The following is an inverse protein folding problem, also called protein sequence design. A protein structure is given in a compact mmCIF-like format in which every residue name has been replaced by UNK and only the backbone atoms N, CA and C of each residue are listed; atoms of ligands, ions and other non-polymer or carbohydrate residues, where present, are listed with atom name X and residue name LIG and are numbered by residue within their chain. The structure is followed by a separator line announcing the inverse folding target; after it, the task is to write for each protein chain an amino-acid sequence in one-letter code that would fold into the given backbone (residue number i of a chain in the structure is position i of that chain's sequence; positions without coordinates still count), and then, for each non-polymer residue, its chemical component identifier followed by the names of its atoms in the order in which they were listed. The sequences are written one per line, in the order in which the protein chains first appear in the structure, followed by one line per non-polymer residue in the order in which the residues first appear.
data_IF_706970079849
#
_entry.id   IF_706970079849
#
_cell.length_a   1.000
_cell.length_b   1.000
_cell.length_c   1.000
_cell.angle_alpha   90.00
_cell.angle_beta   90.00
_cell.angle_gamma   90.00
#
_symmetry.space_group_name_H-M   'P 1'
#
loop_
_entity.id
_entity.type
_entity.pdbx_description
1 polymer ?
#
# COMPACT_ATOMS: atom_id res chain seq x y z
N UNK A 1 -37.93 12.40 -3.05
CA UNK A 1 -37.49 11.96 -3.71
C UNK A 1 -36.68 10.97 -3.73
N UNK A 2 -37.06 9.57 -4.25
CA UNK A 2 -36.16 8.34 -4.40
C UNK A 2 -35.32 8.28 -5.26
N UNK A 3 -34.27 7.38 -4.87
CA UNK A 3 -32.34 7.56 -5.34
C UNK A 3 -32.31 6.48 -5.78
N UNK A 4 -32.78 5.97 -7.06
CA UNK A 4 -32.86 4.98 -8.28
C UNK A 4 -31.47 4.04 -7.68
N UNK A 5 -31.38 2.75 -6.86
CA UNK A 5 -30.29 2.13 -6.84
C UNK A 5 -30.32 1.53 -8.27
N UNK A 6 -28.87 1.67 -8.95
CA UNK A 6 -28.73 0.77 -10.28
C UNK A 6 -28.26 -0.89 -10.01
N UNK A 7 -29.50 -1.54 -10.46
CA UNK A 7 -29.00 -2.95 -10.28
C UNK A 7 -28.61 -3.15 -11.49
N UNK A 8 -27.08 -3.91 -11.22
CA UNK A 8 -26.68 -4.79 -12.15
C UNK A 8 -26.92 -6.11 -13.01
N UNK A 9 -28.45 -6.39 -13.39
CA UNK A 9 -28.79 -8.02 -14.07
C UNK A 9 -27.83 -8.65 -14.96
N UNK A 10 -27.27 -9.15 -14.82
CA UNK A 10 -26.27 -10.75 -15.44
C UNK A 10 -27.68 -11.33 -16.31
N UNK A 11 -28.30 -11.04 -17.42
CA UNK A 11 -28.83 -12.08 -18.50
C UNK A 11 -28.53 -13.07 -18.64
N UNK A 12 -28.38 -14.62 -17.49
CA UNK A 12 -27.69 -15.93 -18.44
C UNK A 12 -28.80 -16.28 -19.16
N UNK A 13 -29.04 -16.40 -20.85
CA UNK A 13 -29.74 -17.07 -21.71
C UNK A 13 -29.84 -18.48 -21.62
N UNK A 14 -31.12 -19.33 -20.70
CA UNK A 14 -30.34 -20.89 -21.19
C UNK A 14 -31.46 -20.99 -22.23
N UNK A 15 -31.38 -21.45 -23.27
CA UNK A 15 -32.07 -22.11 -24.18
C UNK A 15 -32.96 -23.38 -24.42
N UNK A 16 -34.06 -23.16 -23.75
CA UNK A 16 -35.03 -24.09 -23.71
C UNK A 16 -35.34 -24.37 -24.98
N UNK A 17 -35.52 -25.59 -25.45
CA UNK A 17 -36.41 -26.26 -26.64
C UNK A 17 -37.48 -26.25 -25.82
N UNK A 18 -38.46 -25.34 -26.67
CA UNK A 18 -39.87 -25.94 -26.53
C UNK A 18 -40.65 -26.66 -27.54
N UNK A 19 -41.13 -27.86 -27.29
CA UNK A 19 -41.80 -28.10 -28.18
C UNK A 19 -43.14 -28.07 -27.76
N UNK A 20 -44.22 -27.86 -28.43
CA UNK A 20 -45.29 -26.96 -28.62
C UNK A 20 -46.60 -28.35 -28.44
N UNK A 21 -47.30 -28.73 -27.68
CA UNK A 21 -48.31 -29.63 -27.05
C UNK A 21 -49.32 -28.57 -26.89
N UNK A 22 -50.90 -28.98 -27.62
CA UNK A 22 -51.42 -28.11 -28.09
C UNK A 22 -52.24 -27.75 -26.77
N UNK A 23 -52.44 -26.80 -25.83
CA UNK A 23 -53.28 -26.92 -24.51
C UNK A 23 -53.14 -26.33 -23.11
N UNK A 24 -51.99 -26.26 -23.37
CA UNK A 24 -51.02 -26.35 -21.40
C UNK A 24 -51.08 -24.24 -21.59
N UNK A 25 -51.54 -24.02 -21.06
CA UNK A 25 -51.24 -22.67 -20.11
C UNK A 25 -50.12 -22.80 -19.50
N UNK A 26 -48.63 -22.68 -20.05
CA UNK A 26 -47.41 -22.55 -19.23
C UNK A 26 -47.07 -21.15 -18.46
N UNK A 27 -47.46 -21.54 -17.56
CA UNK A 27 -46.96 -19.81 -16.37
C UNK A 27 -45.79 -20.40 -15.40
N UNK A 28 -44.64 -19.29 -16.51
CA UNK A 28 -43.30 -19.38 -16.13
C UNK A 28 -43.26 -18.39 -14.96
N UNK A 29 -42.94 -19.32 -14.30
CA UNK A 29 -42.37 -18.58 -12.51
C UNK A 29 -40.72 -17.84 -12.87
N UNK A 30 -40.81 -16.75 -13.16
CA UNK A 30 -39.38 -16.67 -12.67
C UNK A 30 -39.01 -16.18 -11.75
N UNK A 31 -38.20 -17.39 -10.72
CA UNK A 31 -37.51 -17.47 -10.04
C UNK A 31 -36.41 -16.33 -10.04
N UNK A 32 -36.12 -14.88 -9.72
CA UNK A 32 -34.65 -14.65 -9.58
C UNK A 32 -33.90 -14.94 -8.80
N UNK A 33 -33.18 -15.85 -9.00
CA UNK A 33 -32.07 -16.70 -8.15
C UNK A 33 -31.20 -15.67 -7.82
N UNK A 34 -31.46 -14.89 -6.63
CA UNK A 34 -30.26 -13.87 -6.22
C UNK A 34 -28.94 -14.82 -5.75
N UNK A 35 -28.03 -14.67 -6.81
CA UNK A 35 -26.32 -14.63 -6.59
C UNK A 35 -26.15 -14.28 -5.13
N UNK A 36 -25.82 -15.00 -4.14
CA UNK A 36 -25.75 -13.75 -3.07
C UNK A 36 -24.12 -13.26 -3.24
N UNK A 37 -24.12 -11.82 -3.09
CA UNK A 37 -23.31 -11.04 -3.02
C UNK A 37 -22.17 -11.69 -2.53
N UNK A 38 -20.92 -11.93 -2.83
CA UNK A 38 -19.79 -12.58 -2.07
C UNK A 38 -20.06 -11.46 -0.66
N UNK A 39 -20.00 -12.00 0.62
CA UNK A 39 -20.05 -10.79 1.88
C UNK A 39 -18.63 -10.27 1.45
N UNK A 40 -18.22 -8.71 1.20
CA UNK A 40 -17.10 -8.03 1.22
C UNK A 40 -16.96 -8.32 2.69
N UNK A 41 -14.95 -8.74 2.76
CA UNK A 41 -14.64 -9.01 4.29
C UNK A 41 -14.51 -7.17 5.04
N UNK A 42 -15.27 -7.20 6.29
CA UNK A 42 -15.24 -6.18 6.58
C UNK A 42 -14.28 -5.72 7.74
N UNK A 43 -13.63 -6.44 7.65
CA UNK A 43 -12.18 -5.99 8.83
C UNK A 43 -10.51 -6.79 8.01
N UNK A 44 -10.70 -6.16 6.55
CA UNK A 44 -9.63 -6.34 6.19
C UNK A 44 -8.46 -5.99 7.06
N UNK A 45 -7.49 -6.65 6.38
CA UNK A 45 -6.22 -6.43 7.61
C UNK A 45 -4.58 -6.45 5.81
N UNK A 46 -4.30 -5.12 5.89
CA UNK A 46 -3.25 -5.38 5.11
C UNK A 46 -1.43 -4.85 5.31
N UNK A 47 -1.21 -5.42 4.59
CA UNK A 47 0.55 -5.63 5.36
C UNK A 47 1.02 -4.29 4.23
N UNK A 48 2.49 -4.13 5.69
CA UNK A 48 2.96 -2.63 4.66
C UNK A 48 4.40 -3.17 5.33
N UNK A 49 5.41 -2.94 3.65
CA UNK A 49 6.48 -3.56 4.11
C UNK A 49 7.21 -1.89 4.45
N UNK A 50 8.27 -2.78 5.43
CA UNK A 50 9.20 -1.95 6.01
C UNK A 50 10.32 -1.48 5.39
N UNK A 51 11.20 -0.40 5.26
CA UNK A 51 12.52 -0.07 4.36
C UNK A 51 13.61 0.10 5.10
N UNK A 52 14.63 -0.05 4.93
CA UNK A 52 16.14 0.48 6.00
C UNK A 52 16.20 1.74 6.05
N UNK A 53 16.49 2.08 7.14
CA UNK A 53 16.48 3.24 7.64
C UNK A 53 17.66 4.34 6.82
N UNK A 54 16.53 5.48 6.15
CA UNK A 54 17.01 6.29 5.38
C UNK A 54 18.19 7.36 5.35
N UNK A 55 19.29 7.69 4.75
CA UNK A 55 20.04 8.17 5.56
C UNK A 55 19.87 9.66 6.50
N UNK A 56 18.90 10.34 5.99
CA UNK A 56 18.44 11.49 6.67
C UNK A 56 17.93 10.89 8.15
N UNK A 57 17.19 9.59 8.00
CA UNK A 57 16.80 9.33 9.56
C UNK A 57 17.75 8.57 9.97
N UNK A 58 18.79 7.52 9.77
CA UNK A 58 19.78 7.14 10.19
C UNK A 58 20.58 8.06 10.79
N UNK A 59 20.88 9.26 9.66
CA UNK A 59 21.92 10.14 10.93
C UNK A 59 20.94 10.91 12.22
N UNK A 60 19.74 10.92 12.24
CA UNK A 60 19.24 11.56 13.63
C UNK A 60 18.97 10.35 14.30
N UNK A 61 18.72 9.22 14.53
CA UNK A 61 18.41 8.33 15.12
C UNK A 61 19.60 7.22 15.00
N UNK A 62 20.69 7.49 15.42
CA UNK A 62 21.61 6.62 15.04
C UNK A 62 21.35 5.18 15.57
N UNK A 63 22.14 4.03 14.87
CA UNK A 63 22.47 2.80 15.54
C UNK A 63 21.76 1.97 16.58
N UNK A 64 20.30 2.61 16.76
CA UNK A 64 19.01 1.78 17.58
C UNK A 64 18.08 1.38 16.66
N UNK A 65 18.03 1.64 15.11
CA UNK A 65 17.46 0.69 14.70
C UNK A 65 17.86 0.85 13.07
N UNK A 66 17.26 -0.30 12.73
CA UNK A 66 17.04 -0.80 11.28
C UNK A 66 16.36 -0.71 9.88
N UNK A 67 15.09 -0.53 10.59
CA UNK A 67 13.75 -0.07 9.31
C UNK A 67 13.03 0.77 9.68
N UNK A 68 11.94 1.30 8.82
CA UNK A 68 11.29 2.18 9.82
C UNK A 68 9.86 1.81 8.59
N UNK A 69 8.95 2.34 8.96
CA UNK A 69 7.56 2.35 7.72
C UNK A 69 7.00 4.25 8.39
N UNK A 70 6.76 5.33 7.47
CA UNK A 70 6.27 6.23 7.54
C UNK A 70 4.82 6.10 8.16
N UNK A 71 4.29 6.61 9.22
CA UNK A 71 3.51 6.68 9.70
C UNK A 71 2.10 7.29 8.81
N UNK A 72 2.13 8.12 7.73
CA UNK A 72 1.69 8.38 6.51
C UNK A 72 0.66 7.26 5.43
N UNK A 73 1.50 6.50 5.69
CA UNK A 73 1.37 5.39 4.98
C UNK A 73 0.12 4.21 5.96
N UNK A 74 0.47 3.86 7.00
CA UNK A 74 -0.40 3.59 8.11
C UNK A 74 -1.78 4.12 8.34
N UNK A 75 -1.91 5.28 8.47
CA UNK A 75 -2.95 6.24 8.43
C UNK A 75 -3.48 6.64 7.59
N UNK A 76 -2.93 6.18 6.19
CA UNK A 76 -3.92 6.04 5.08
C UNK A 76 -4.55 5.07 4.65
N UNK A 77 -3.90 3.53 5.01
CA UNK A 77 -4.55 2.62 5.20
C UNK A 77 -6.08 2.41 6.46
N UNK A 78 -5.61 2.97 7.44
CA UNK A 78 -6.47 2.50 8.69
C UNK A 78 -7.86 3.77 8.16
N UNK A 79 -7.58 4.83 7.99
CA UNK A 79 -8.24 5.81 7.13
C UNK A 79 -9.75 5.56 6.32
N UNK A 80 -9.27 4.63 5.62
CA UNK A 80 -10.43 3.61 4.66
C UNK A 80 -10.49 2.39 5.43
N UNK A 81 -10.31 2.27 6.36
CA UNK A 81 -11.10 1.13 7.74
C UNK A 81 -10.52 0.00 7.43
N UNK A 82 -9.01 -0.29 7.12
CA UNK A 82 -8.52 -1.45 7.44
C UNK A 82 -7.57 -1.70 8.52
N UNK A 83 -6.79 -2.66 9.07
CA UNK A 83 -6.20 -3.07 10.05
C UNK A 83 -5.00 -2.99 9.72
N UNK A 84 -3.52 -2.73 9.95
CA UNK A 84 -2.09 -2.56 9.26
C UNK A 84 -1.62 -3.58 10.30
N UNK A 85 -0.79 -4.24 9.58
CA UNK A 85 0.71 -5.35 9.76
C UNK A 85 1.63 -4.72 9.34
N UNK A 86 3.21 -4.37 10.22
CA UNK A 86 4.45 -4.06 9.68
C UNK A 86 5.12 -5.27 8.41
N UNK A 87 5.07 -5.31 7.89
CA UNK A 87 6.08 -6.56 7.35
C UNK A 87 7.85 -5.77 7.56
N UNK A 88 8.59 -6.95 7.64
CA UNK A 88 9.66 -6.90 7.82
C UNK A 88 10.92 -6.87 6.51
N UNK A 89 11.79 -6.25 6.27
CA UNK A 89 13.21 -6.75 5.62
C UNK A 89 13.65 -7.30 6.47
N UNK A 90 15.05 -8.36 5.59
CA UNK A 90 15.63 -8.97 6.03
C UNK A 90 15.02 -10.34 6.71
N UNK A 91 14.19 -10.66 6.31
CA UNK A 91 13.23 -12.06 6.39
C UNK A 91 13.80 -13.33 5.14
N UNK A 92 13.89 -14.44 5.88
CA UNK A 92 13.46 -15.68 4.68
C UNK A 92 12.51 -15.48 4.10
N UNK A 93 12.52 -16.34 2.61
CA UNK A 93 11.29 -16.64 2.16
C UNK A 93 10.33 -16.79 2.71
N UNK A 94 10.75 -18.07 3.67
CA UNK A 94 9.17 -18.82 4.80
C UNK A 94 8.66 -17.83 5.21
N UNK A 95 9.45 -16.36 6.03
CA UNK A 95 8.68 -15.63 6.75
C UNK A 95 7.55 -14.93 5.73
N UNK A 96 7.52 -14.77 4.48
CA UNK A 96 6.68 -13.75 3.82
C UNK A 96 5.47 -15.09 3.00
N UNK A 97 5.75 -16.19 3.21
CA UNK A 97 5.42 -17.46 2.65
C UNK A 97 3.78 -18.08 4.28
N UNK A 98 4.68 -17.52 5.58
CA UNK A 98 3.51 -17.59 6.49
C UNK A 98 2.83 -16.80 6.73
N UNK A 99 3.24 -15.25 6.64
CA UNK A 99 2.38 -14.14 6.93
C UNK A 99 1.36 -13.82 5.47
N UNK A 100 1.86 -13.89 4.73
CA UNK A 100 0.69 -13.60 3.69
C UNK A 100 -0.44 -13.64 3.53
N UNK A 101 -0.65 -15.28 3.84
CA UNK A 101 -1.40 -15.95 3.52
C UNK A 101 -2.59 -15.64 4.57
N UNK A 102 -2.32 -14.57 5.80
CA UNK A 102 -3.36 -14.09 6.38
C UNK A 102 -3.76 -12.89 6.53
N UNK A 103 -2.76 -12.29 5.57
CA UNK A 103 -3.08 -10.84 4.86
C UNK A 103 -4.29 -10.47 3.44
N UNK A 104 -4.82 -9.28 3.56
CA UNK A 104 -5.74 -9.10 2.48
C UNK A 104 -5.43 -8.14 1.36
N UNK A 105 -3.72 -7.92 1.19
CA UNK A 105 -2.81 -7.35 0.24
C UNK A 105 -1.90 -6.59 1.40
N UNK A 106 -0.64 -6.13 0.33
CA UNK A 106 0.13 -5.43 0.52
C UNK A 106 0.56 -4.14 0.25
N UNK A 107 0.80 -2.83 0.81
CA UNK A 107 1.53 -1.66 0.66
C UNK A 107 2.44 -1.81 0.14
N UNK A 108 3.59 -1.39 -0.72
CA UNK A 108 4.61 -1.08 -1.05
C UNK A 108 4.95 0.19 -0.84
N UNK A 109 5.81 0.98 0.48
CA UNK A 109 5.45 2.49 0.77
C UNK A 109 6.84 3.33 -0.21
N UNK A 110 6.53 4.25 -0.69
CA UNK A 110 7.94 5.69 -1.07
C UNK A 110 8.79 5.36 -0.21
N UNK A 111 10.13 6.15 -0.87
CA UNK A 111 11.20 5.77 0.43
C UNK A 111 12.51 6.40 -0.49
N UNK A 112 13.63 6.17 -0.29
CA UNK A 112 14.81 6.20 -0.09
C UNK A 112 15.99 5.60 -0.12
N UNK A 113 15.50 4.33 -0.71
CA UNK A 113 16.26 2.82 -0.80
C UNK A 113 16.56 2.75 -2.15
N UNK A 114 17.56 1.80 -1.73
CA UNK A 114 18.49 1.23 -2.98
C UNK A 114 17.94 -0.21 -3.69
N UNK A 115 17.26 -0.61 -4.40
CA UNK A 115 17.17 -1.88 -4.64
C UNK A 115 18.56 -3.13 -4.97
N UNK A 116 19.06 -2.54 -4.90
CA UNK A 116 20.82 -3.69 -4.58
C UNK A 116 21.26 -3.92 -3.31
N UNK A 117 20.21 -3.66 -2.14
CA UNK A 117 20.97 -3.83 -1.49
C UNK A 117 20.17 -5.36 -0.52
N UNK A 118 21.21 -5.93 -0.46
CA UNK A 118 20.94 -7.63 0.15
C UNK A 118 19.90 -7.54 1.11
N UNK A 119 19.29 -8.22 0.83
CA UNK A 119 18.00 -8.38 2.21
C UNK A 119 17.30 -7.16 2.13
N UNK A 120 17.12 -6.46 1.47
CA UNK A 120 16.56 -5.39 1.84
C UNK A 120 14.99 -5.09 1.01
N UNK A 121 14.86 -3.95 0.85
CA UNK A 121 13.61 -3.90 0.49
C UNK A 121 13.20 -4.55 -1.08
N UNK A 122 13.94 -4.64 -1.41
CA UNK A 122 13.79 -5.08 -2.99
C UNK A 122 13.62 -6.48 -2.89
N UNK A 123 14.57 -7.25 -1.85
CA UNK A 123 14.51 -8.45 -1.89
C UNK A 123 13.17 -9.12 -1.22
N UNK A 124 12.89 -8.07 -0.06
CA UNK A 124 11.64 -8.36 0.59
C UNK A 124 10.55 -8.15 -0.31
N UNK A 125 9.88 -7.04 -0.81
CA UNK A 125 9.34 -6.92 -2.63
C UNK A 125 9.52 -7.87 -3.02
N UNK A 126 10.70 -9.05 -3.83
CA UNK A 126 10.59 -9.81 -4.52
C UNK A 126 9.98 -10.60 -4.10
N UNK A 127 9.70 -11.69 -2.84
CA UNK A 127 9.38 -12.65 -2.03
C UNK A 127 7.62 -12.60 -2.26
N UNK A 128 7.33 -10.86 -1.66
CA UNK A 128 5.85 -10.42 -1.22
C UNK A 128 5.36 -10.45 -2.73
N UNK A 129 5.97 -10.24 -4.29
CA UNK A 129 5.68 -9.88 -5.52
C UNK A 129 5.32 -11.61 -5.96
N UNK A 130 6.15 -12.79 -5.45
CA UNK A 130 6.16 -13.69 -6.59
C UNK A 130 5.02 -14.63 -5.18
N UNK A 131 4.70 -14.31 -3.82
CA UNK A 131 3.57 -15.27 -2.84
C UNK A 131 2.15 -14.25 -3.61
N UNK A 132 2.19 -13.25 -3.33
CA UNK A 132 1.18 -12.43 -4.19
C UNK A 132 0.84 -13.11 -5.61
N UNK A 133 1.21 -13.43 -6.47
CA UNK A 133 0.99 -14.24 -7.74
C UNK A 133 0.99 -15.18 -7.90
N UNK A 134 1.67 -16.14 -6.77
CA UNK A 134 1.00 -17.60 -6.35
C UNK A 134 -0.14 -17.27 -5.60
N UNK A 135 -0.80 -16.75 -5.15
CA UNK A 135 -2.15 -16.41 -4.03
C UNK A 135 -3.03 -16.25 -5.00
N UNK A 136 -2.67 -15.32 -6.05
CA UNK A 136 -3.27 -14.98 -7.41
C UNK A 136 -3.96 -15.84 -8.57
N UNK A 137 -2.73 -16.32 -8.78
CA UNK A 137 -2.92 -17.66 -9.64
C UNK A 137 -3.65 -18.91 -8.89
N UNK A 138 -3.64 -19.16 -7.96
CA UNK A 138 -4.66 -20.23 -6.79
C UNK A 138 -5.61 -20.01 -6.72
N UNK A 139 -6.29 -18.65 -7.26
CA UNK A 139 -7.65 -18.39 -7.67
C UNK A 139 -8.59 -17.53 -6.12
N UNK A 140 -7.18 -17.21 -5.35
CA UNK A 140 -7.21 -16.16 -4.67
C UNK A 140 -7.43 -14.36 -5.01
N UNK A 141 -7.91 -13.80 -4.17
CA UNK A 141 -7.20 -12.32 -4.48
C UNK A 141 -6.54 -11.51 -3.24
N UNK A 142 -5.50 -11.22 -3.87
CA UNK A 142 -4.30 -10.88 -2.81
C UNK A 142 -3.85 -9.17 -3.91
N UNK A 143 -4.47 -7.98 -3.63
CA UNK A 143 -3.89 -6.76 -4.44
C UNK A 143 -2.69 -6.37 -3.41
N UNK A 144 -1.90 -5.53 -4.38
CA UNK A 144 -0.43 -5.13 -3.84
C UNK A 144 -0.86 -3.33 -4.33
N UNK A 145 -0.48 -2.45 -4.00
CA UNK A 145 -0.13 -1.25 -3.79
C UNK A 145 1.28 -0.66 -3.78
N UNK A 146 1.49 -0.07 -4.83
CA UNK A 146 3.18 0.66 -4.86
C UNK A 146 2.92 2.10 -5.13
N UNK A 147 3.45 2.93 -4.22
CA UNK A 147 3.68 4.64 -4.23
C UNK A 147 4.95 4.84 -4.34
N UNK A 148 5.29 5.58 -5.24
CA UNK A 148 6.41 6.32 -5.53
C UNK A 148 7.70 4.85 -5.92
N UNK A 149 8.52 4.85 -5.04
CA UNK A 149 9.50 3.89 -4.72
C UNK A 149 8.68 2.37 -4.81
N UNK A 150 7.72 2.41 -4.44
CA UNK A 150 6.73 1.04 -3.98
C UNK A 150 6.32 0.89 -6.05
N UNK A 151 6.37 1.85 -6.46
CA UNK A 151 5.49 1.77 -7.63
C UNK A 151 6.50 1.29 -8.30
N UNK A 152 7.70 2.15 -8.17
CA UNK A 152 8.90 1.56 -9.61
C UNK A 152 9.72 0.15 -9.48
N UNK A 153 9.44 -0.24 -7.79
CA UNK A 153 9.52 -1.59 -7.19
C UNK A 153 8.86 -2.56 -7.91
N UNK A 154 7.23 -2.03 -7.66
CA UNK A 154 6.51 -3.11 -8.47
C UNK A 154 7.12 -3.69 -10.16
N UNK A 155 7.19 -2.59 -10.55
CA UNK A 155 7.91 -2.42 -12.56
C UNK A 155 9.14 -3.86 -12.38
N UNK A 156 9.98 -2.87 -11.41
CA UNK A 156 11.20 -3.90 -11.54
C UNK A 156 11.20 -5.20 -11.12
N UNK A 157 10.37 -5.39 -10.02
CA UNK A 157 10.33 -6.69 -9.81
C UNK A 157 9.53 -7.65 -11.20
N UNK A 158 8.38 -7.03 -11.52
CA UNK A 158 7.81 -7.69 -13.15
C UNK A 158 8.96 -7.54 -13.96
N UNK A 159 9.69 -6.88 -14.22
CA UNK A 159 11.17 -7.02 -15.44
C UNK A 159 12.29 -8.20 -14.48
N UNK A 160 11.81 -8.89 -13.73
CA UNK A 160 12.59 -9.39 -13.17
C UNK A 160 13.92 -8.90 -12.34
N UNK A 161 13.93 -7.83 -11.68
CA UNK A 161 15.00 -7.24 -11.73
C UNK A 161 15.88 -6.62 -12.34
N UNK A 162 15.61 -5.84 -13.57
CA UNK A 162 15.84 -5.25 -14.99
C UNK A 162 15.54 -3.48 -14.20
N UNK A 163 16.69 -3.32 -14.01
CA UNK A 163 16.84 -1.63 -13.57
C UNK A 163 16.63 -0.76 -14.84
N UNK A 164 15.28 0.32 -15.01
CA UNK A 164 14.74 0.67 -16.30
C UNK A 164 13.52 2.09 -15.82
N UNK A 165 14.65 2.39 -14.77
CA UNK A 165 14.34 3.69 -14.08
C UNK A 165 14.56 5.13 -14.92
N UNK A 166 14.39 5.87 -14.90
CA UNK A 166 15.42 7.32 -15.39
C UNK A 166 15.58 8.30 -14.77
N UNK A 167 15.93 9.22 -14.59
CA UNK A 167 16.65 10.27 -14.15
C UNK A 167 15.81 11.25 -13.72
N UNK A 168 14.87 11.98 -13.00
CA UNK A 168 14.18 12.75 -13.74
C UNK A 168 13.90 14.05 -12.49
N UNK A 169 13.39 14.89 -12.69
CA UNK A 169 13.49 16.03 -12.23
C UNK A 169 11.91 16.82 -11.17
N UNK A 170 11.38 15.50 -10.60
CA UNK A 170 9.80 16.13 -9.69
C UNK A 170 9.85 15.92 -8.22
N UNK A 171 10.47 16.33 -8.03
CA UNK A 171 10.69 16.42 -6.52
C UNK A 171 10.47 17.79 -5.97
N UNK A 172 9.27 18.01 -5.02
CA UNK A 172 8.35 18.84 -4.38
C UNK A 172 7.59 19.14 -5.58
N UNK A 173 7.52 18.48 -6.40
CA UNK A 173 6.00 19.10 -7.08
C UNK A 173 4.72 18.81 -7.08
N UNK A 174 3.47 19.47 -7.37
CA UNK A 174 2.31 19.56 -7.36
C UNK A 174 1.57 19.23 -8.61
N UNK A 175 1.52 18.60 -9.11
CA UNK A 175 0.17 18.46 -10.12
C UNK A 175 -1.03 17.97 -10.39
N UNK A 176 -1.60 18.20 -11.49
CA UNK A 176 -3.09 17.37 -12.12
C UNK A 176 -2.30 15.95 -12.44
N UNK A 177 -3.48 14.99 -13.39
CA UNK A 177 -3.20 14.55 -13.80
C UNK A 177 -3.44 14.25 -15.64
N UNK A 178 -2.59 14.36 -15.86
CA UNK A 178 -3.00 13.58 -17.98
C UNK A 178 -3.47 12.51 -17.86
N UNK A 179 -4.44 12.19 -18.17
CA UNK A 179 -5.43 11.16 -18.33
C UNK A 179 -4.83 10.51 -19.93
N UNK A 180 -4.67 8.98 -19.91
CA UNK A 180 -5.05 8.38 -20.78
C UNK A 180 -6.21 8.61 -21.74
N UNK A 181 -6.76 8.01 -22.86
CA UNK A 181 -8.07 8.17 -23.41
C UNK A 181 -8.64 7.27 -22.54
N UNK A 182 -8.14 6.08 -22.57
CA UNK A 182 -9.01 4.93 -22.11
C UNK A 182 -8.94 4.54 -20.65
N UNK A 183 -8.53 5.40 -19.55
CA UNK A 183 -8.06 5.36 -18.66
C UNK A 183 -9.27 4.90 -17.60
N UNK A 184 -10.64 4.80 -17.80
CA UNK A 184 -11.73 4.47 -17.38
C UNK A 184 -12.04 2.88 -17.68
N UNK A 185 -11.15 2.17 -18.60
CA UNK A 185 -11.02 1.08 -18.63
C UNK A 185 -10.64 -0.07 -17.42
N UNK A 186 -9.72 0.77 -16.23
CA UNK A 186 -8.78 0.17 -15.58
C UNK A 186 -10.04 0.02 -15.02
N UNK A 187 -9.37 -0.69 -13.38
CA UNK A 187 -10.17 -0.89 -11.66
C UNK A 187 -10.36 0.17 -11.34
N UNK A 188 -9.11 0.90 -11.48
CA UNK A 188 -8.71 2.21 -10.14
C UNK A 188 -9.86 3.12 -10.93
N UNK A 189 -10.20 3.15 -11.85
CA UNK A 189 -10.87 4.90 -12.44
C UNK A 189 -12.15 4.01 -13.04
N UNK A 190 -12.11 3.12 -13.59
CA UNK A 190 -14.16 2.50 -14.08
C UNK A 190 -14.67 3.09 -13.34
N UNK A 191 -14.99 3.11 -12.01
CA UNK A 191 -16.54 3.26 -11.11
C UNK A 191 -16.15 5.13 -10.13
N UNK A 192 -15.09 5.60 -10.57
CA UNK A 192 -14.96 7.00 -9.88
C UNK A 192 -15.47 7.77 -10.46
N UNK A 193 -16.22 8.64 -9.46
CA UNK A 193 -17.21 9.73 -9.73
C UNK A 193 -16.11 10.89 -10.63
N UNK A 194 -17.42 11.65 -11.49
CA UNK A 194 -16.51 12.44 -12.24
C UNK A 194 -16.06 13.26 -11.88
N UNK A 195 -16.81 13.88 -10.59
CA UNK A 195 -16.28 14.97 -9.27
C UNK A 195 -14.75 14.76 -9.43
N UNK A 196 -14.24 13.28 -9.04
CA UNK A 196 -12.94 13.43 -8.63
C UNK A 196 -12.13 12.99 -9.59
N UNK A 197 -12.71 12.66 -10.89
CA UNK A 197 -11.72 13.07 -12.34
C UNK A 197 -11.16 14.52 -12.36
N UNK A 198 -12.29 15.32 -12.34
CA UNK A 198 -12.55 16.82 -12.77
C UNK A 198 -11.74 17.02 -11.98
N UNK A 199 -11.55 17.10 -10.72
CA UNK A 199 -10.15 17.76 -9.93
C UNK A 199 -8.89 17.31 -10.00
N UNK A 200 -8.67 15.65 -10.23
CA UNK A 200 -7.32 15.25 -10.75
C UNK A 200 -7.11 15.77 -12.09
N UNK A 201 -7.59 15.84 -12.82
CA UNK A 201 -7.10 16.36 -14.01
C UNK A 201 -6.75 18.02 -13.91
N UNK A 202 -8.03 18.70 -13.28
CA UNK A 202 -7.50 20.39 -13.33
C UNK A 202 -6.49 21.09 -12.51
N UNK A 203 -6.42 20.56 -11.27
CA UNK A 203 -6.04 20.81 -10.18
C UNK A 203 -4.38 19.92 -9.36
N UNK A 204 -3.65 20.95 -8.81
CA UNK A 204 -2.23 20.65 -8.40
C UNK A 204 -2.40 19.85 -7.57
N UNK A 205 -3.11 18.43 -7.04
CA UNK A 205 -3.19 17.70 -5.96
C UNK A 205 -2.81 16.56 -5.81
N UNK A 206 -1.33 16.38 -6.53
CA UNK A 206 -0.47 15.16 -6.49
C UNK A 206 0.25 15.70 -6.03
N UNK A 207 0.90 15.15 -5.16
CA UNK A 207 2.79 14.88 -4.73
C UNK A 207 3.02 14.36 -4.68
N UNK A 208 4.72 15.08 -5.46
CA UNK A 208 5.35 14.16 -6.45
C UNK A 208 6.66 14.93 -5.62
N UNK A 209 7.51 13.55 -4.96
CA UNK A 209 8.74 14.11 -4.32
C UNK A 209 9.57 13.06 -4.81
N UNK A 210 10.40 12.86 -5.86
CA UNK A 210 10.90 12.06 -6.46
C UNK A 210 12.06 12.19 -7.63
N UNK A 211 13.15 11.69 -8.30
CA UNK A 211 14.11 11.93 -8.75
C UNK A 211 14.22 10.78 -9.68
N UNK A 212 13.94 9.48 -9.97
CA UNK A 212 13.71 8.48 -10.73
C UNK A 212 12.26 8.32 -11.25
N UNK A 213 11.71 8.36 -12.88
CA UNK A 213 10.56 7.95 -13.11
C UNK A 213 10.62 6.91 -13.58
N UNK A 214 9.50 6.62 -14.20
CA UNK A 214 9.35 5.54 -15.04
C UNK A 214 8.40 5.72 -16.54
N UNK A 215 8.84 5.90 -17.50
CA UNK A 215 8.36 6.38 -19.14
C UNK A 215 7.57 4.87 -19.35
N UNK A 216 6.68 5.44 -20.40
CA UNK A 216 6.13 4.54 -21.24
C UNK A 216 7.40 3.69 -22.09
N UNK A 217 7.81 4.66 -23.02
CA UNK A 217 9.30 4.00 -23.54
C UNK A 217 10.43 3.00 -22.71
N UNK A 218 10.46 3.04 -21.45
CA UNK A 218 11.28 2.11 -20.68
C UNK A 218 10.22 0.55 -20.63
N UNK A 219 8.69 1.44 -20.18
CA UNK A 219 7.67 0.07 -20.16
C UNK A 219 7.56 -0.81 -21.50
N UNK A 220 7.39 -0.43 -22.56
CA UNK A 220 7.88 -0.79 -23.90
C UNK A 220 9.01 -1.93 -24.49
N UNK A 221 10.26 -1.17 -23.96
CA UNK A 221 11.14 -1.98 -23.88
C UNK A 221 11.69 -3.24 -23.37
N UNK A 222 10.90 -3.22 -22.15
CA UNK A 222 11.01 -4.13 -21.45
C UNK A 222 9.44 -5.12 -21.68
N UNK A 223 8.58 -5.19 -22.58
CA UNK A 223 7.43 -5.30 -22.89
C UNK A 223 6.09 -6.07 -21.97
N UNK A 224 6.82 -4.36 -20.97
CA UNK A 224 5.84 -4.96 -19.88
C UNK A 224 4.51 -3.66 -20.22
N UNK A 225 4.58 -3.30 -21.22
CA UNK A 225 3.16 -2.76 -21.62
C UNK A 225 2.42 -3.45 -21.80
N UNK A 226 2.26 -4.91 -22.44
CA UNK A 226 1.29 -6.10 -22.76
C UNK A 226 0.89 -6.16 -21.43
N UNK A 227 1.40 -6.25 -20.65
CA UNK A 227 0.95 -6.66 -18.89
C UNK A 227 0.36 -5.26 -18.30
N UNK A 228 1.13 -4.72 -18.53
CA UNK A 228 0.35 -2.97 -17.63
C UNK A 228 -0.03 -1.98 -18.35
N UNK A 229 -1.19 -1.79 -17.77
CA UNK A 229 -1.96 -0.28 -18.32
C UNK A 229 -1.41 1.08 -17.59
N UNK A 230 -1.27 1.51 -18.42
CA UNK A 230 -0.54 3.28 -18.29
C UNK A 230 -2.14 4.31 -18.06
N UNK A 231 -2.71 4.88 -16.85
CA UNK A 231 -3.94 5.65 -16.78
C UNK A 231 -3.99 6.58 -16.87
N UNK A 232 -2.41 7.59 -16.46
CA UNK A 232 -1.74 8.96 -16.34
C UNK A 232 -0.10 8.56 -16.55
N UNK A 233 -0.10 10.05 -17.05
CA UNK A 233 1.08 10.85 -17.14
C UNK A 233 1.40 12.10 -16.24
N UNK A 234 2.82 12.35 -16.60
CA UNK A 234 2.67 13.65 -16.15
C UNK A 234 4.18 14.37 -16.82
N UNK A 235 4.42 15.53 -16.40
CA UNK A 235 5.95 16.33 -16.60
C UNK A 235 6.63 16.48 -15.68
N UNK A 236 8.21 16.30 -15.87
CA UNK A 236 8.79 16.56 -14.80
C UNK A 236 8.83 18.12 -15.21
N UNK A 237 9.93 18.70 -13.68
CA UNK A 237 10.62 20.57 -14.30
C UNK A 237 10.88 20.46 -15.76
N UNK A 238 11.97 19.51 -16.38
CA UNK A 238 12.56 19.22 -17.08
C UNK A 238 12.12 19.14 -18.56
N UNK A 239 10.77 18.86 -18.45
CA UNK A 239 9.90 17.74 -20.21
C UNK A 239 9.71 16.83 -19.67
N UNK A 240 10.31 15.97 -19.23
CA UNK A 240 10.51 14.47 -19.51
C UNK A 240 8.65 13.73 -19.13
N UNK A 241 7.96 13.43 -19.83
CA UNK A 241 7.17 12.84 -19.33
C UNK A 241 6.96 11.27 -18.58
N UNK A 242 6.85 11.11 -17.46
CA UNK A 242 6.47 10.02 -16.57
C UNK A 242 5.26 9.45 -16.23
N UNK A 243 5.01 8.55 -16.34
CA UNK A 243 4.15 7.39 -15.99
C UNK A 243 3.53 7.96 -14.16
N UNK A 244 2.84 8.39 -13.89
CA UNK A 244 1.74 8.98 -12.73
C UNK A 244 1.02 7.69 -12.09
N UNK A 245 0.53 6.87 -12.71
CA UNK A 245 -0.74 5.87 -12.30
C UNK A 245 -0.55 4.63 -13.18
N UNK A 246 -0.38 3.38 -13.02
CA UNK A 246 -0.49 2.14 -14.01
C UNK A 246 -1.23 1.11 -12.75
N UNK A 247 -1.84 0.21 -13.26
CA UNK A 247 -2.65 -1.33 -12.99
C UNK A 247 -1.99 -2.39 -13.70
N UNK A 248 -1.49 -3.66 -13.07
CA UNK A 248 -1.33 -4.91 -14.14
C UNK A 248 -2.78 -5.29 -14.43
N UNK A 249 -3.06 -5.88 -15.84
CA UNK A 249 -4.15 -6.03 -16.52
C UNK A 249 -5.15 -7.19 -16.49
N UNK A 250 -4.04 -7.76 -15.62
CA UNK A 250 -5.11 -9.09 -14.87
C UNK A 250 -4.46 -8.95 -13.45
N UNK A 251 -3.80 -8.99 -13.16
CA UNK A 251 -3.64 -9.34 -11.13
C UNK A 251 -3.70 -8.05 -10.70
N UNK A 252 -4.63 -7.74 -9.04
CA UNK A 252 -4.88 -6.71 -8.32
C UNK A 252 -3.74 -6.16 -8.55
N UNK A 253 -2.64 -5.59 -9.12
CA UNK A 253 -1.82 -4.58 -8.81
C UNK A 253 -1.56 -3.35 -9.08
N UNK A 254 -1.54 -2.63 -8.69
CA UNK A 254 -1.52 -0.86 -8.31
C UNK A 254 -0.23 -0.41 -8.52
N UNK A 255 0.37 0.59 -8.90
CA UNK A 255 1.16 1.56 -9.09
C UNK A 255 0.75 3.19 -9.15
N UNK A 256 1.44 4.06 -8.23
CA UNK A 256 1.10 5.38 -8.25
C UNK A 256 2.76 5.91 -7.90
N UNK A 257 2.91 6.63 -8.83
CA UNK A 257 4.41 7.88 -8.57
C UNK A 257 4.32 8.87 -7.73
N UNK A 258 3.05 9.77 -7.70
CA UNK A 258 2.48 10.51 -6.25
C UNK A 258 2.40 9.90 -5.11
N UNK A 259 2.16 10.71 -3.90
CA UNK A 259 2.37 10.65 -2.36
C UNK A 259 0.78 10.67 -1.78
N UNK A 260 -0.07 10.23 -2.43
CA UNK A 260 -1.53 10.57 -2.03
C UNK A 260 -1.42 10.62 -0.19
N UNK A 261 -0.94 9.83 0.83
CA UNK A 261 -0.47 9.83 1.83
C UNK A 261 -0.30 11.10 2.44
N UNK A 262 0.97 11.98 1.68
CA UNK A 262 1.28 13.16 2.56
C UNK A 262 0.10 14.11 2.06
N UNK A 263 -0.48 14.13 1.03
CA UNK A 263 -1.88 15.62 1.39
C UNK A 263 -2.91 15.68 2.41
N UNK A 264 -2.77 14.52 3.27
CA UNK A 264 -3.31 14.19 4.89
C UNK A 264 -3.11 13.88 5.73
N UNK A 265 -1.72 13.70 5.82
CA UNK A 265 -1.28 12.97 6.85
C UNK A 265 0.71 13.97 7.49
N UNK A 266 1.07 14.76 5.91
CA UNK A 266 2.42 14.97 6.16
C UNK A 266 2.55 16.58 5.83
N UNK A 267 2.58 17.54 7.24
CA UNK A 267 3.12 18.68 7.51
C UNK A 267 4.52 19.40 7.10
N UNK A 268 5.55 18.27 6.50
CA UNK A 268 6.20 19.14 6.26
C UNK A 268 6.48 20.21 5.70
N UNK A 269 7.12 21.19 6.68
CA UNK A 269 7.91 22.85 6.43
C UNK A 269 8.21 22.83 5.14
N UNK A 270 7.78 23.91 4.07
CA UNK A 270 8.69 24.32 2.83
C UNK A 270 8.36 22.92 1.71
N UNK A 271 7.81 22.26 1.71
CA UNK A 271 6.90 21.60 1.17
C UNK A 271 5.68 21.41 -0.03
N UNK A 272 5.91 21.26 -0.85
CA UNK A 272 4.81 21.57 -1.79
C UNK A 272 3.35 20.75 -2.22
N UNK A 273 3.21 20.58 -1.02
CA UNK A 273 1.96 19.44 -0.24
C UNK A 273 0.66 20.34 0.09
N UNK A 274 -0.46 20.31 -1.07
CA UNK A 274 -1.54 20.72 -1.11
C UNK A 274 -2.60 19.87 -0.42
N UNK A 275 -3.00 20.42 0.80
CA UNK A 275 -3.75 20.51 2.11
C UNK A 275 -5.41 21.15 1.51
N UNK A 276 -5.94 21.02 0.39
CA UNK A 276 -7.46 22.11 0.22
C UNK A 276 -7.93 20.90 0.51
N UNK A 277 -9.49 21.07 0.62
CA UNK A 277 -10.68 19.95 0.85
C UNK A 277 -10.37 19.27 -0.61
N UNK A 278 -10.21 19.04 -1.55
CA UNK A 278 -10.58 18.22 -2.82
C UNK A 278 -9.35 17.80 -2.63
N UNK A 279 -7.72 18.13 -2.32
CA UNK A 279 -6.61 17.13 -2.32
C UNK A 279 -6.95 16.32 -1.06
N UNK A 280 -7.60 16.26 -0.26
CA UNK A 280 -7.69 14.96 1.09
C UNK A 280 -9.18 14.34 0.18
N UNK A 281 -9.75 15.02 -0.53
CA UNK A 281 -10.81 13.99 -1.13
C UNK A 281 -10.15 13.35 -2.23
N UNK A 282 -9.38 13.86 -3.31
CA UNK A 282 -9.06 12.81 -4.02
C UNK A 282 -7.71 11.59 -3.23
N UNK A 283 -7.19 11.81 -2.41
CA UNK A 283 -6.48 11.16 -1.69
C UNK A 283 -7.40 10.24 -1.10
N UNK A 284 -8.46 10.60 -0.07
CA UNK A 284 -9.11 9.87 0.13
C UNK A 284 -9.52 8.32 -0.77
N UNK A 285 -10.00 9.25 -1.90
CA UNK A 285 -10.47 8.45 -2.55
C UNK A 285 -9.33 6.98 -3.18
N UNK A 286 -8.22 7.37 -3.18
CA UNK A 286 -7.25 6.37 -3.46
C UNK A 286 -7.32 5.18 -2.49
N UNK A 287 -6.97 5.72 -0.99
CA UNK A 287 -7.07 4.82 -0.10
C UNK A 287 -8.18 3.78 0.10
N UNK A 288 -9.56 4.32 -0.04
CA UNK A 288 -10.59 3.85 -0.13
C UNK A 288 -10.75 2.80 -1.29
N UNK A 289 -10.06 3.03 -2.57
CA UNK A 289 -9.87 2.24 -3.83
C UNK A 289 -9.16 1.22 -3.30
N UNK A 290 -7.75 1.49 -2.81
CA UNK A 290 -7.33 0.29 -2.74
C UNK A 290 -7.78 -0.66 -1.28
N UNK A 291 -8.11 -0.10 -0.13
CA UNK A 291 -8.67 -0.69 1.19
C UNK A 291 -10.23 -1.61 0.62
N UNK A 292 -10.92 -0.92 -0.60
CA UNK A 292 -12.33 -2.02 -1.03
C UNK A 292 -11.19 -3.11 -1.92
N UNK A 293 -10.31 -3.27 -2.80
CA UNK A 293 -9.74 -4.06 -3.17
C UNK A 293 -9.41 -4.87 -2.19
N UNK A 294 -8.96 -4.81 -1.27
CA UNK A 294 -8.29 -5.48 -0.08
C UNK A 294 -9.60 -6.33 0.03
N UNK A 295 -10.51 -5.62 0.52
CA UNK A 295 -11.84 -6.11 1.04
C UNK A 295 -12.65 -7.37 -0.03
N UNK A 296 -12.27 -7.44 -1.10
CA UNK A 296 -12.81 -8.64 -2.10
C UNK A 296 -11.91 -9.83 -1.73
N UNK A 297 -10.43 -9.81 -0.86
CA UNK A 297 -9.71 -11.47 -0.28
C UNK A 297 -10.31 -12.02 0.93
N UNK A 298 -10.40 -13.33 1.23
CA UNK A 298 -11.31 -13.81 1.50
C UNK A 298 -10.24 -14.31 3.27
N UNK A 299 -8.93 -14.02 2.50
CA UNK A 299 -7.75 -14.40 3.58
C UNK A 299 -7.84 -13.63 5.28
N UNK A 300 -7.43 -14.47 6.44
CA UNK A 300 -7.61 -13.76 7.24
C UNK A 300 -6.29 -14.76 8.51
N UNK A 301 -6.46 -14.38 9.43
CA UNK A 301 -5.81 -15.06 10.53
C UNK A 301 -6.62 -15.89 11.03
N UNK A 302 -5.92 -17.77 11.82
CA UNK A 302 -6.74 -17.99 12.37
C UNK A 302 -7.43 -17.58 13.43
N UNK A 303 -7.30 -16.67 13.95
CA UNK A 303 -7.89 -16.32 15.69
C UNK A 303 -8.27 -14.24 15.95
N UNK A 304 -8.08 -14.14 16.51
CA UNK A 304 -8.24 -12.35 16.93
C UNK A 304 -7.09 -12.49 17.60
N UNK A 305 -6.69 -13.28 18.55
CA UNK A 305 -5.29 -12.94 19.44
C UNK A 305 -4.08 -12.97 18.39
N UNK A 306 -4.32 -14.07 17.36
CA UNK A 306 -3.32 -14.13 16.28
C UNK A 306 -3.30 -12.63 15.67
N UNK A 307 -3.52 -12.18 14.94
CA UNK A 307 -3.59 -10.79 14.64
C UNK A 307 -3.50 -9.53 15.77
N UNK A 308 -3.59 -9.52 16.93
CA UNK A 308 -3.39 -8.76 18.02
C UNK A 308 -2.35 -8.77 18.13
N UNK A 309 -1.44 -9.81 17.85
CA UNK A 309 0.21 -10.03 18.19
C UNK A 309 0.77 -9.16 16.94
N UNK A 310 0.19 -9.16 15.86
CA UNK A 310 1.03 -8.61 14.38
C UNK A 310 0.69 -7.57 14.18
N UNK A 311 0.02 -6.57 14.39
CA UNK A 311 -0.89 -5.28 14.42
C UNK A 311 0.17 -4.33 14.87
N UNK A 312 0.42 -2.89 13.81
CA UNK A 312 0.90 -1.72 14.16
C UNK A 312 0.61 -1.42 15.56
N UNK A 313 0.12 -1.11 16.17
CA UNK A 313 -0.45 -0.81 17.47
C UNK A 313 0.64 -1.33 18.72
N UNK A 314 1.20 -2.40 18.27
CA UNK A 314 2.54 -3.13 19.18
C UNK A 314 3.60 -2.18 18.79
N UNK A 315 3.61 -0.95 18.25
CA UNK A 315 4.95 -0.53 18.13
C UNK A 315 4.58 0.60 18.61
N UNK A 316 5.67 1.81 19.21
CA UNK A 316 5.37 3.05 19.40
C UNK A 316 5.72 3.74 17.72
N UNK A 317 4.97 5.14 17.55
CA UNK A 317 5.21 5.65 16.70
C UNK A 317 6.14 6.94 17.28
N UNK A 318 7.12 7.02 16.33
CA UNK A 318 7.86 8.89 16.92
C UNK A 318 7.64 9.94 16.35
N UNK A 319 7.36 11.06 16.87
CA UNK A 319 7.34 12.34 15.99
C UNK A 319 8.49 12.69 15.99
N UNK A 320 8.81 12.21 14.45
CA UNK A 320 10.54 12.33 13.69
C UNK A 320 10.36 13.73 12.76
N UNK A 321 9.27 14.72 12.86
CA UNK A 321 9.41 15.63 12.09
C UNK A 321 9.83 17.03 12.74
N UNK A 322 9.88 16.61 14.47
CA UNK A 322 10.54 17.52 15.44
C UNK A 322 12.59 17.68 15.06
N UNK A 323 13.00 16.70 14.69
CA UNK A 323 14.28 16.17 14.08
C UNK A 323 14.36 16.99 12.54
N UNK A 324 13.48 17.30 12.08
CA UNK A 324 13.37 17.58 10.84
C UNK A 324 13.41 16.53 9.81
N UNK A 325 12.99 15.20 9.90
CA UNK A 325 12.54 14.41 9.14
C UNK A 325 11.61 14.85 7.50
N UNK A 326 12.11 14.02 7.18
CA UNK A 326 11.18 14.04 5.43
C UNK A 326 10.13 13.58 5.77
N UNK A 327 9.52 12.94 7.48
CA UNK A 327 8.30 12.76 7.41
C UNK A 327 7.99 12.92 9.27
N UNK A 328 6.68 13.51 8.75
CA UNK A 328 5.80 13.84 10.33
C UNK A 328 6.07 12.76 11.53
N UNK A 329 5.98 11.68 10.96
CA UNK A 329 6.13 10.52 12.19
C UNK A 329 6.31 9.17 11.62
N UNK A 330 7.08 8.47 12.08
CA UNK A 330 7.27 7.18 11.30
C UNK A 330 7.43 6.17 13.10
N UNK A 331 7.25 4.70 12.50
CA UNK A 331 7.51 3.81 12.89
C UNK A 331 8.76 3.59 12.77
N UNK A 332 9.93 3.15 14.20
CA UNK A 332 11.48 2.70 13.87
C UNK A 332 11.57 1.29 14.59
N UNK A 333 11.94 0.37 14.21
CA UNK A 333 12.34 -0.67 13.91
C UNK A 333 13.38 -1.21 14.63
N UNK A 334 13.76 -1.91 15.51
CA UNK A 334 15.44 -2.24 16.26
C UNK A 334 15.66 -3.50 15.27
N UNK A 335 16.32 -3.95 15.16
CA UNK A 335 17.26 -5.20 14.12
C UNK A 335 16.92 -6.70 14.75
N UNK A 336 17.34 -6.64 16.47
CA UNK A 336 17.37 -7.49 16.78
C UNK A 336 15.84 -8.15 17.72
N UNK A 337 14.87 -7.58 17.74
CA UNK A 337 13.53 -7.82 18.00
C UNK A 337 12.92 -8.71 18.01
N UNK A 338 12.82 -9.91 18.06
CA UNK A 338 12.29 -11.24 17.68
C UNK A 338 10.95 -10.50 18.21
N UNK A 339 10.20 -10.18 16.48
CA UNK A 339 8.82 -10.09 16.46
C UNK A 339 8.33 -11.08 16.47
N UNK A 340 7.94 -11.47 17.64
CA UNK A 340 7.20 -13.24 17.84
C UNK A 340 7.08 -14.01 16.15
N UNK A 341 7.87 -14.93 16.84
CA UNK A 341 7.66 -16.29 16.51
C UNK A 341 6.31 -16.66 17.32
N UNK A 342 5.31 -16.96 15.68
CA UNK A 342 4.15 -17.54 16.18
C UNK A 342 4.34 -19.44 17.27
N UNK A 343 5.12 -19.64 17.59
CA UNK A 343 5.14 -20.89 17.75
C UNK A 343 5.22 -21.32 19.53
N UNK A 344 5.88 -19.72 20.04
CA UNK A 344 6.15 -19.92 21.66
C UNK A 344 4.92 -19.19 22.68
N UNK A 345 3.93 -18.64 21.87
CA UNK A 345 2.93 -17.92 22.93
C UNK A 345 2.46 -18.90 23.94
N UNK A 346 2.48 -20.36 23.68
CA UNK A 346 1.77 -20.45 24.76
C UNK A 346 2.23 -20.65 26.45
N UNK A 347 3.49 -20.21 26.54
CA UNK A 347 4.44 -20.08 27.67
C UNK A 347 4.61 -18.83 28.47
N UNK A 348 4.14 -17.67 28.00
CA UNK A 348 4.21 -16.47 28.95
C UNK A 348 2.90 -15.48 29.13
N UNK A 349 1.80 -16.26 29.35
CA UNK A 349 0.80 -15.24 30.09
C UNK A 349 1.04 -14.58 31.49
N UNK A 350 2.08 -13.57 30.94
CA UNK A 350 2.06 -12.61 32.52
C UNK A 350 2.86 -11.51 32.50
N UNK A 351 4.12 -11.38 31.83
CA UNK A 351 5.34 -10.99 31.88
C UNK A 351 6.01 -9.71 30.72
N UNK A 352 5.24 -10.05 29.84
CA UNK A 352 5.81 -9.27 28.62
C UNK A 352 5.40 -7.66 28.68
N UNK A 353 4.52 -7.13 28.68
CA UNK A 353 4.21 -5.43 29.18
C UNK A 353 4.79 -4.68 30.38
N UNK A 354 5.58 -5.74 31.23
CA UNK A 354 6.08 -5.14 31.99
C UNK A 354 7.51 -5.11 31.63
N UNK A 355 8.18 -6.33 31.25
CA UNK A 355 9.29 -6.39 31.03
C UNK A 355 9.76 -5.09 29.83
N UNK A 356 8.89 -4.09 28.51
CA UNK A 356 9.00 -3.99 28.11
C UNK A 356 8.98 -2.30 28.25
N UNK A 357 7.77 -2.15 29.35
CA UNK A 357 8.15 -0.81 30.61
C UNK A 357 9.38 -0.78 31.46
N UNK A 358 9.85 -2.09 31.58
CA UNK A 358 10.88 -1.88 32.58
C UNK A 358 12.23 -1.97 31.42
N UNK A 359 12.43 -2.38 30.45
CA UNK A 359 13.21 -1.87 29.53
C UNK A 359 12.85 -0.79 28.97
N UNK A 360 12.35 -0.07 28.73
CA UNK A 360 12.29 1.43 28.43
C UNK A 360 12.37 2.87 29.46
N UNK A 361 11.95 2.07 30.97
CA UNK A 361 12.52 2.75 31.68
C UNK A 361 13.68 2.52 32.41
N UNK A 362 14.48 1.63 32.08
CA UNK A 362 16.02 1.36 31.85
C UNK A 362 16.72 2.49 31.01
N UNK A 363 16.55 1.89 30.14
CA UNK A 363 16.87 2.44 28.74
C UNK A 363 16.76 4.54 28.82
N UNK A 364 15.53 4.67 29.86
CA UNK A 364 16.09 6.37 30.27
C UNK A 364 16.80 6.48 31.21
N UNK A 365 17.09 5.69 32.06
CA UNK A 365 17.55 5.57 32.75
C UNK A 365 19.03 5.85 32.64
N UNK A 366 19.69 5.03 31.34
CA UNK A 366 20.77 4.92 30.92
C UNK A 366 21.06 6.32 30.12
N UNK A 367 20.22 6.74 29.12
CA UNK A 367 20.17 7.97 28.59
C UNK A 367 20.60 9.25 29.45
N UNK A 368 19.63 9.49 31.00
CA UNK A 368 20.17 10.33 31.45
C UNK A 368 21.40 10.07 32.14
N UNK A 369 21.95 9.35 32.28
CA UNK A 369 23.05 9.01 33.01
C UNK A 369 24.30 9.46 31.74
N UNK A 370 24.26 8.95 30.53
CA UNK A 370 25.06 9.39 29.55
C UNK A 370 25.09 11.04 29.43
N UNK A 371 23.79 11.51 29.41
CA UNK A 371 23.77 13.39 29.10
C UNK A 371 24.19 13.71 30.32
N UNK A 372 24.16 13.08 31.83
CA UNK A 372 25.01 13.79 32.79
C UNK A 372 26.66 14.03 32.76
N UNK A 373 27.11 12.75 31.91
CA UNK A 373 28.69 12.18 31.54
C UNK A 373 29.02 13.65 30.88
N UNK A 374 28.16 14.14 29.59
CA UNK A 374 28.42 15.01 28.71
C UNK A 374 28.72 16.33 29.50
N UNK A 375 27.75 16.92 30.30
CA UNK A 375 27.62 17.94 30.71
C UNK A 375 28.83 18.13 31.79
N UNK A 376 29.39 17.29 31.81
CA UNK A 376 30.15 17.59 33.73
C UNK A 376 31.91 17.70 32.99
N UNK A 377 32.20 17.61 31.49
CA UNK A 377 33.48 17.62 31.23
C UNK A 377 33.18 19.25 30.21
N UNK A 378 32.80 19.97 30.08
CA UNK A 378 32.83 21.50 29.93
C UNK A 378 33.63 22.41 31.39
#
# INVERSE_FOLDING_TARGET
MMALSSKIVALVALNLLVTLVKGATVILIEEEIEIPRASLNEEPVIGILAQEMSYSLAAKYEEDYESYIAASYVKFVEGAGARVVPIWINKSREYYENILPNLNGVLLPGGATWFNQSNGYADAGRHIYDVAVELNVQGGYFPLWGTCLGFELLTYLAANGEEHREHCSSNNQALPLDFKPDFRKSRMFADTPDEIIEILASEDVTANFHQYCITEQNLTALGLDEEWRVMSTNMDWNGLEFISTIEHKILPFYGIQFHPEKNIYEWVRNKNISHTPNAIKVSQYFADFFVNEARKSEQRFQDADDIDRHVIYNYPVSFTGLKKSSFEQCYLFEGNVDYLAPADASKDQGSDASALVQRYVERSKKKCIKNKRRNSCK
#
